data_IF_295653858885
#
_entry.id   IF_295653858885
#
_cell.length_a   1.000
_cell.length_b   1.000
_cell.length_c   1.000
_cell.angle_alpha   90.00
_cell.angle_beta   90.00
_cell.angle_gamma   90.00
#
_symmetry.space_group_name_H-M   'P 1'
#
loop_
_entity.id
_entity.type
_entity.pdbx_description
1 polymer ?
#
# COMPACT_ATOMS: atom_id res chain seq x y z
N UNK A 1 16.66 7.82 4.16
CA UNK A 1 15.33 6.40 3.75
C UNK A 1 15.24 5.89 4.84
N UNK A 2 14.28 5.34 5.54
CA UNK A 2 13.37 4.56 5.77
C UNK A 2 12.68 4.52 6.44
N UNK A 3 11.61 5.12 6.90
CA UNK A 3 10.19 4.34 7.62
C UNK A 3 10.38 2.91 7.81
N UNK A 4 9.83 2.75 8.59
CA UNK A 4 9.42 0.94 8.82
C UNK A 4 8.06 0.52 7.51
N UNK A 5 7.10 1.61 7.13
CA UNK A 5 6.02 1.67 6.35
C UNK A 5 6.95 1.60 5.24
N UNK A 6 8.03 2.30 4.83
CA UNK A 6 8.50 2.03 3.19
C UNK A 6 9.06 0.44 2.84
N UNK A 7 10.02 0.31 3.77
CA UNK A 7 10.37 -1.32 3.83
C UNK A 7 9.37 -2.27 3.72
N UNK A 8 8.06 -2.15 4.44
CA UNK A 8 6.67 -3.07 4.70
C UNK A 8 6.44 -3.04 3.01
N UNK A 9 6.62 -1.93 2.72
CA UNK A 9 5.46 -1.79 1.05
C UNK A 9 6.72 -2.18 0.11
N UNK A 10 7.66 -1.87 -0.08
CA UNK A 10 9.22 -2.52 -0.60
C UNK A 10 9.26 -4.45 -0.40
N UNK A 11 9.02 -4.81 0.67
CA UNK A 11 9.30 -6.14 0.79
C UNK A 11 8.20 -6.50 -0.20
N UNK A 12 6.85 -6.75 -0.32
CA UNK A 12 5.28 -6.05 -0.38
C UNK A 12 5.26 -6.54 -2.03
N UNK A 13 6.10 -5.50 -2.34
CA UNK A 13 6.56 -4.77 -3.88
C UNK A 13 6.84 -5.94 -4.47
N UNK A 14 8.66 -6.00 -3.88
CA UNK A 14 9.22 -7.05 -4.22
C UNK A 14 8.93 -8.76 -4.65
N UNK A 15 7.83 -9.24 -4.01
CA UNK A 15 6.65 -10.38 -3.80
C UNK A 15 6.41 -10.24 -5.09
N UNK A 16 5.79 -9.14 -6.24
CA UNK A 16 4.74 -9.38 -6.90
C UNK A 16 5.48 -10.13 -8.18
N UNK A 17 5.02 -11.04 -8.37
CA UNK A 17 4.64 -12.29 -9.67
C UNK A 17 5.28 -12.82 -9.19
N UNK A 18 5.16 -13.71 -7.69
CA UNK A 18 5.53 -15.30 -6.60
C UNK A 18 4.50 -15.87 -7.26
N UNK A 19 4.92 -17.00 -7.81
CA UNK A 19 3.75 -17.97 -8.12
C UNK A 19 4.64 -19.17 -7.15
N UNK A 20 3.41 -19.99 -6.80
CA UNK A 20 3.08 -20.87 -6.30
C UNK A 20 3.47 -22.19 -6.55
N UNK A 21 4.08 -23.40 -5.62
CA UNK A 21 4.32 -24.70 -6.39
C UNK A 21 5.43 -25.21 -6.19
N UNK A 22 5.85 -26.06 -6.65
CA UNK A 22 4.69 -26.89 -8.12
C UNK A 22 3.76 -27.61 -7.11
N UNK A 23 3.30 -27.83 -6.33
CA UNK A 23 2.00 -28.35 -5.64
C UNK A 23 1.45 -26.91 -5.21
N UNK A 24 -0.54 -27.32 -5.24
CA UNK A 24 -1.44 -26.49 -4.92
C UNK A 24 -1.17 -25.81 -3.27
N UNK A 25 -0.80 -24.22 -3.27
CA UNK A 25 -1.11 -23.88 -1.77
C UNK A 25 0.74 -24.20 -1.38
N UNK A 26 1.52 -24.64 -2.14
CA UNK A 26 2.74 -24.78 -1.61
C UNK A 26 3.88 -23.47 -1.62
N UNK A 27 4.05 -22.73 -0.80
CA UNK A 27 5.19 -21.53 -0.83
C UNK A 27 6.06 -21.71 0.22
N UNK A 28 6.98 -20.25 -0.10
CA UNK A 28 7.72 -20.31 1.10
C UNK A 28 7.56 -19.26 2.50
N UNK A 29 6.22 -18.95 1.91
CA UNK A 29 5.54 -18.17 3.22
C UNK A 29 4.68 -18.95 4.28
N UNK A 30 4.53 -20.46 4.20
CA UNK A 30 4.34 -20.91 4.98
C UNK A 30 4.72 -22.52 4.27
N UNK A 31 4.89 -23.76 6.13
CA UNK A 31 5.30 -24.71 5.67
C UNK A 31 3.95 -25.47 5.34
N UNK A 32 2.81 -25.25 5.28
CA UNK A 32 1.51 -26.18 4.90
C UNK A 32 0.62 -25.84 4.24
N UNK A 33 0.35 -26.81 3.38
CA UNK A 33 -0.41 -26.52 1.95
C UNK A 33 -1.38 -26.10 2.13
N UNK A 34 -1.71 -24.90 2.30
CA UNK A 34 -2.88 -24.39 2.46
C UNK A 34 -3.21 -23.13 2.22
N UNK A 35 -4.49 -22.16 1.89
CA UNK A 35 -4.38 -20.69 1.96
C UNK A 35 -3.68 -19.67 2.16
N UNK A 36 -2.65 -19.01 1.50
CA UNK A 36 -1.85 -18.03 2.11
C UNK A 36 -1.50 -16.47 1.75
N UNK A 37 -2.49 -16.29 1.63
CA UNK A 37 -3.40 -14.82 1.70
C UNK A 37 -2.56 -14.34 2.85
N UNK A 38 -2.93 -14.44 4.33
CA UNK A 38 -2.46 -14.38 5.39
C UNK A 38 -0.96 -15.00 5.57
N UNK A 39 -0.58 -15.64 5.18
CA UNK A 39 0.76 -16.04 5.30
C UNK A 39 1.59 -15.57 5.06
N UNK A 40 1.60 -15.07 3.32
CA UNK A 40 2.06 -14.13 2.72
C UNK A 40 2.50 -12.70 3.46
N UNK A 41 0.94 -12.06 4.30
CA UNK A 41 1.27 -10.59 4.96
C UNK A 41 1.98 -10.77 6.56
N UNK A 42 1.34 -11.99 6.92
CA UNK A 42 2.59 -12.08 8.05
C UNK A 42 4.14 -12.19 7.92
N UNK A 43 4.51 -12.70 6.88
CA UNK A 43 6.05 -12.97 5.98
C UNK A 43 6.57 -11.36 6.18
N UNK A 44 5.50 -10.64 4.95
CA UNK A 44 5.80 -9.61 4.63
C UNK A 44 6.45 -8.73 5.86
N UNK A 45 5.29 -8.69 6.96
CA UNK A 45 5.89 -7.89 8.41
C UNK A 45 6.69 -8.27 9.13
N UNK A 46 7.00 -9.72 9.11
CA UNK A 46 8.02 -10.27 10.15
C UNK A 46 9.51 -9.89 9.24
N UNK A 47 9.50 -9.56 7.60
CA UNK A 47 10.75 -8.88 7.03
C UNK A 47 11.04 -7.31 7.20
N UNK A 48 9.83 -6.79 7.28
CA UNK A 48 10.03 -5.80 7.48
C UNK A 48 10.20 -5.07 8.95
N UNK A 49 10.06 -5.95 10.17
CA UNK A 49 10.28 -5.97 11.25
C UNK A 49 8.82 -5.18 11.87
N UNK A 50 7.67 -5.00 11.32
CA UNK A 50 6.57 -4.84 11.75
C UNK A 50 5.84 -5.93 12.45
N UNK A 51 5.21 -5.51 13.95
CA UNK A 51 4.01 -6.08 14.41
C UNK A 51 2.76 -6.02 14.27
N UNK A 52 2.29 -6.95 13.85
CA UNK A 52 1.04 -7.62 13.61
C UNK A 52 0.08 -8.67 14.32
N UNK A 53 -1.24 -8.67 14.42
CA UNK A 53 -1.76 -9.99 14.50
C UNK A 53 -1.41 -10.89 14.20
N UNK A 54 -1.81 -12.38 13.52
CA UNK A 54 -1.29 -13.64 12.99
C UNK A 54 -2.86 -13.14 11.74
N UNK A 55 -2.26 -13.22 10.92
CA UNK A 55 -3.94 -13.05 9.51
C UNK A 55 -3.69 -14.66 9.12
N UNK A 56 -3.08 -15.25 9.19
CA UNK A 56 -3.42 -16.77 8.99
C UNK A 56 -5.07 -17.46 8.45
N UNK A 57 -5.36 -17.07 9.71
CA UNK A 57 -7.29 -17.43 9.92
C UNK A 57 -7.68 -15.67 9.92
N UNK A 58 -8.00 -15.38 8.86
CA UNK A 58 -8.03 -13.93 8.43
C UNK A 58 -9.23 -13.44 8.59
N UNK A 59 -10.34 -13.73 9.58
CA UNK A 59 -11.38 -13.51 11.06
C UNK A 59 -10.64 -13.34 11.82
N UNK A 60 -9.45 -14.34 12.86
CA UNK A 60 -9.12 -14.13 13.81
C UNK A 60 -8.23 -12.75 13.83
N UNK A 61 -7.21 -12.46 12.44
CA UNK A 61 -6.72 -11.42 12.71
C UNK A 61 -7.55 -10.05 12.10
N UNK A 62 -8.78 -10.08 11.58
CA UNK A 62 -9.67 -9.04 11.81
C UNK A 62 -10.10 -8.62 12.80
N UNK A 63 -10.48 -9.39 14.02
CA UNK A 63 -10.87 -9.51 15.46
C UNK A 63 -9.85 -9.16 16.19
N UNK A 64 -8.59 -9.49 16.34
CA UNK A 64 -6.93 -8.60 17.16
C UNK A 64 -6.85 -7.39 16.63
N UNK A 65 -7.06 -6.93 15.68
CA UNK A 65 -7.19 -5.65 14.77
C UNK A 65 -8.33 -4.90 15.82
N UNK A 66 -9.35 -5.35 15.42
CA UNK A 66 -10.52 -4.64 16.44
C UNK A 66 -10.19 -4.26 17.84
N UNK A 67 -9.91 -5.80 18.52
CA UNK A 67 -9.62 -5.53 19.78
C UNK A 67 -8.69 -4.58 20.56
N UNK A 68 -7.48 -4.40 19.53
CA UNK A 68 -6.33 -3.42 19.47
C UNK A 68 -6.89 -2.29 19.45
N UNK A 69 -8.18 -2.01 18.96
CA UNK A 69 -8.40 -0.66 18.63
C UNK A 69 -8.22 -0.20 17.60
N UNK A 70 -7.54 -0.93 16.31
CA UNK A 70 -6.81 -0.53 15.06
C UNK A 70 -7.69 -1.58 13.67
N UNK A 71 -8.74 -1.93 13.84
CA UNK A 71 -9.74 -1.60 13.19
C UNK A 71 -10.11 0.05 12.45
N UNK A 72 -10.96 -0.66 11.16
CA UNK A 72 -11.52 0.73 10.48
C UNK A 72 -12.78 -0.35 9.57
N UNK A 73 -13.92 0.31 9.88
CA UNK A 73 -15.02 0.10 9.66
C UNK A 73 -15.18 0.56 7.83
N UNK A 74 -15.42 0.02 7.55
CA UNK A 74 -15.48 0.31 5.42
C UNK A 74 -16.19 1.88 5.36
N UNK A 75 -17.16 1.75 5.85
CA UNK A 75 -18.03 2.89 6.08
C UNK A 75 -17.43 4.34 6.73
N UNK A 76 -16.61 4.34 7.59
CA UNK A 76 -15.82 5.06 8.01
C UNK A 76 -14.25 5.46 7.74
N UNK A 77 -14.02 3.79 7.05
CA UNK A 77 -12.61 4.02 6.80
C UNK A 77 -11.82 5.09 5.68
N UNK A 78 -11.38 5.98 6.24
CA UNK A 78 -9.57 6.33 5.37
C UNK A 78 -8.52 5.81 5.49
N UNK A 79 -7.90 5.15 4.29
CA UNK A 79 -7.37 3.48 4.37
C UNK A 79 -6.03 4.59 3.87
N UNK A 80 -4.79 4.09 4.47
CA UNK A 80 -3.44 4.72 3.79
C UNK A 80 -2.73 3.17 3.72
N UNK A 81 -1.37 3.71 2.74
CA UNK A 81 -0.69 2.98 2.52
C UNK A 81 0.23 2.03 4.14
N UNK A 82 0.40 0.97 3.75
CA UNK A 82 0.69 0.01 4.96
C UNK A 82 -0.86 -0.79 5.85
N UNK A 83 -1.83 -0.21 5.54
CA UNK A 83 -2.95 -0.63 5.83
C UNK A 83 -3.15 -2.17 5.22
N UNK A 84 -4.24 -2.93 5.95
CA UNK A 84 -4.29 -4.51 5.90
C UNK A 84 -5.92 -4.52 5.36
N UNK A 85 -6.29 -4.67 4.15
CA UNK A 85 -7.50 -4.59 3.80
C UNK A 85 -8.19 -6.16 3.48
N UNK A 86 -9.32 -6.29 4.09
CA UNK A 86 -9.63 -7.48 4.68
C UNK A 86 -10.89 -8.03 3.31
N UNK A 87 -11.30 -8.98 2.90
CA UNK A 87 -11.80 -8.91 2.12
C UNK A 87 -12.60 -10.29 2.46
N UNK A 88 -14.23 -10.11 2.05
CA UNK A 88 -15.47 -11.32 1.98
C UNK A 88 -15.98 -11.00 0.57
N UNK A 89 -15.29 -12.00 0.14
CA UNK A 89 -15.90 -12.45 -1.63
C UNK A 89 -17.05 -12.99 -1.98
N UNK A 90 -18.15 -12.69 -2.29
CA UNK A 90 -19.56 -13.18 -2.87
C UNK A 90 -19.02 -14.60 -3.00
N UNK A 91 -20.02 -15.49 -2.87
CA UNK A 91 -20.21 -17.03 -3.97
C UNK A 91 -18.47 -18.02 -3.94
N UNK A 92 -17.56 -17.32 -3.06
CA UNK A 92 -16.56 -18.28 -2.81
C UNK A 92 -16.70 -19.46 -1.86
N UNK A 93 -17.70 -19.70 -1.76
CA UNK A 93 -18.53 -20.67 -0.33
C UNK A 93 -18.22 -20.67 1.03
N UNK A 94 -17.38 -19.16 0.68
CA UNK A 94 -16.72 -19.05 2.64
C UNK A 94 -18.21 -17.58 2.96
N UNK A 95 -19.01 -18.21 4.09
CA UNK A 95 -19.96 -17.26 4.64
C UNK A 95 -18.45 -16.17 5.64
N UNK A 96 -17.49 -15.73 5.26
CA UNK A 96 -17.08 -14.79 6.35
C UNK A 96 -16.04 -14.19 5.56
N UNK A 97 -14.89 -13.42 6.07
CA UNK A 97 -13.40 -12.52 5.70
C UNK A 97 -12.60 -14.04 5.04
N UNK A 98 -12.62 -14.29 3.98
CA UNK A 98 -11.54 -15.39 3.54
C UNK A 98 -10.54 -14.78 2.67
N UNK A 99 -10.02 -13.40 2.73
CA UNK A 99 -8.76 -13.13 2.49
C UNK A 99 -8.09 -11.64 2.42
N UNK A 100 -7.19 -11.43 2.17
CA UNK A 100 -6.20 -10.25 3.27
C UNK A 100 -5.40 -9.86 2.00
N UNK A 101 -4.92 -8.32 1.91
CA UNK A 101 -4.44 -7.71 1.28
C UNK A 101 -3.42 -6.46 2.01
N UNK A 102 -2.41 -6.11 1.34
CA UNK A 102 -1.75 -5.15 2.00
C UNK A 102 -2.16 -3.93 1.23
N UNK A 103 -2.58 -2.32 1.23
CA UNK A 103 -2.77 -1.43 0.59
C UNK A 103 -1.16 -0.49 0.48
N UNK A 104 -1.18 -0.66 -0.87
CA UNK A 104 -0.14 0.39 -1.34
C UNK A 104 -0.12 1.21 -1.64
N UNK A 105 -1.13 2.09 -1.88
CA UNK A 105 -1.63 3.12 -2.69
C UNK A 105 -3.16 3.33 -2.79
N UNK A 106 -3.71 4.81 -1.87
CA UNK A 106 -4.94 5.41 -2.43
C UNK A 106 -4.97 6.09 -2.92
N UNK A 107 -6.26 5.83 -3.71
CA UNK A 107 -6.61 6.91 -5.18
C UNK A 107 -8.18 7.55 -4.49
N UNK A 108 -7.35 8.58 -5.38
CA UNK A 108 -9.22 9.84 -4.91
C UNK A 108 -10.51 9.12 -5.70
N UNK A 109 -10.41 8.38 -6.43
CA UNK A 109 -11.40 7.84 -7.24
C UNK A 109 -12.36 6.63 -6.17
N UNK A 110 -12.38 6.14 -4.66
CA UNK A 110 -12.42 5.88 -3.99
C UNK A 110 -11.83 4.06 -4.22
N UNK A 111 -11.30 4.39 -4.92
CA UNK A 111 -10.12 2.55 -5.11
C UNK A 111 -8.83 2.56 -3.77
N UNK A 112 -8.19 1.68 -3.92
CA UNK A 112 -7.11 1.21 -3.38
C UNK A 112 -6.68 0.52 -4.36
N UNK A 113 -4.77 0.51 -4.80
CA UNK A 113 -3.68 -0.51 -4.96
C UNK A 113 -3.49 -1.36 -3.84
N UNK A 114 -3.63 -2.51 -4.04
CA UNK A 114 -3.52 -3.70 -2.95
C UNK A 114 -2.00 -4.85 -3.72
N UNK A 115 -1.71 -5.15 -2.86
CA UNK A 115 -0.76 -6.34 -2.87
C UNK A 115 -0.77 -7.33 -2.08
N UNK A 116 -1.58 -8.47 -2.95
CA UNK A 116 -2.16 -9.83 -2.24
C UNK A 116 -1.52 -10.82 -2.55
N UNK A 117 -1.46 -12.02 -1.90
CA UNK A 117 -0.95 -12.92 -1.95
C UNK A 117 -1.98 -14.30 -2.10
N UNK A 118 -1.81 -15.43 -2.95
CA UNK A 118 -2.84 -16.09 -3.30
C UNK A 118 -3.48 -15.99 -3.97
N UNK A 119 -3.40 -14.95 -4.98
CA UNK A 119 -4.67 -14.46 -5.44
C UNK A 119 -4.00 -14.42 -7.40
N UNK A 120 -5.50 -14.42 -7.89
CA UNK A 120 -4.78 -14.45 -9.24
C UNK A 120 -4.51 -13.04 -9.99
N UNK A 121 -3.87 -13.16 -11.19
CA UNK A 121 -3.37 -11.85 -11.83
C UNK A 121 -4.53 -11.50 -12.68
N UNK A 122 -5.06 -12.56 -13.45
CA UNK A 122 -6.21 -12.43 -14.00
C UNK A 122 -7.71 -11.80 -13.00
N UNK A 123 -8.62 -10.56 -13.76
CA UNK A 123 -9.86 -10.63 -13.15
C UNK A 123 -10.70 -11.62 -13.49
N UNK A 124 -10.86 -12.90 -13.94
CA UNK A 124 -11.28 -13.66 -13.93
C UNK A 124 -10.99 -14.80 -13.26
N UNK A 125 -9.53 -15.34 -12.95
CA UNK A 125 -9.43 -15.71 -12.01
C UNK A 125 -9.54 -15.55 -10.67
N UNK A 126 -9.39 -17.02 -9.56
CA UNK A 126 -9.59 -17.49 -8.34
C UNK A 126 -9.30 -15.88 -7.75
N UNK A 127 -9.99 -14.89 -7.00
CA UNK A 127 -9.46 -14.43 -6.33
C UNK A 127 -8.79 -14.33 -4.64
N UNK A 128 -9.35 -15.30 -4.90
CA UNK A 128 -8.63 -16.09 -2.98
C UNK A 128 -7.81 -16.93 -2.80
N UNK A 129 -7.60 -17.81 -4.14
CA UNK A 129 -7.31 -19.09 -4.24
C UNK A 129 -6.13 -19.19 -5.71
N UNK A 130 -5.69 -17.96 -5.85
CA UNK A 130 -4.91 -17.70 -7.48
C UNK A 130 -3.70 -18.36 -7.76
N UNK A 131 -2.83 -18.34 -6.68
CA UNK A 131 -1.63 -19.07 -6.52
C UNK A 131 -0.40 -17.83 -6.76
N UNK A 132 -0.31 -17.15 -6.78
CA UNK A 132 -0.07 -15.96 -6.89
C UNK A 132 0.39 -14.86 -5.78
N UNK A 133 1.29 -13.70 -5.75
CA UNK A 133 1.08 -12.32 -5.44
C UNK A 133 0.87 -11.15 -6.64
N UNK A 134 -0.02 -10.72 -6.79
CA UNK A 134 -0.31 -9.96 -7.81
C UNK A 134 -0.44 -8.21 -6.49
N UNK A 135 -0.86 -7.57 -8.03
CA UNK A 135 -1.21 -6.26 -7.59
C UNK A 135 -2.55 -5.98 -8.11
N UNK A 136 -3.54 -5.46 -6.94
CA UNK A 136 -5.13 -5.57 -7.46
C UNK A 136 -5.33 -4.16 -7.44
N UNK A 137 -6.01 -3.72 -8.20
CA UNK A 137 -7.34 -2.75 -8.21
C UNK A 137 -9.02 -2.66 -7.45
N UNK A 138 -8.81 -2.05 -5.64
CA UNK A 138 -10.20 -2.86 -5.26
C UNK A 138 -10.86 -1.51 -5.05
N UNK A 139 -12.22 -1.89 -4.88
CA UNK A 139 -13.03 -0.64 -4.42
C UNK A 139 -13.30 -0.75 -3.28
N UNK A 140 -13.32 0.12 -2.48
CA UNK A 140 -13.50 0.90 -1.21
C UNK A 140 -14.20 1.60 -0.50
N UNK A 141 -14.77 2.64 -1.70
CA UNK A 141 -16.45 3.34 -1.27
C UNK A 141 -16.97 2.64 -2.15
N UNK A 142 -18.59 2.95 -1.39
CA UNK A 142 -19.93 2.80 -2.33
C UNK A 142 -20.69 3.73 -3.55
N UNK A 143 -20.90 3.51 -4.47
CA UNK A 143 -21.38 4.68 -5.19
C UNK A 143 -22.53 5.89 -4.72
N UNK A 144 -22.73 6.13 -3.77
CA UNK A 144 -23.86 6.47 -3.21
C UNK A 144 -23.08 8.21 -3.21
N UNK A 145 -22.07 8.84 -3.90
CA UNK A 145 -21.86 9.99 -3.35
C UNK A 145 -21.06 10.15 -5.34
N UNK A 146 -22.11 10.39 -5.98
CA UNK A 146 -22.62 11.39 -7.28
C UNK A 146 -21.45 11.39 -8.28
N UNK A 147 -20.67 10.81 -8.03
CA UNK A 147 -19.34 11.21 -9.12
C UNK A 147 -18.07 9.86 -8.91
N UNK A 148 -17.87 9.37 -8.02
CA UNK A 148 -17.04 7.69 -7.83
C UNK A 148 -17.58 6.80 -8.62
N UNK A 149 -16.80 6.54 -9.67
CA UNK A 149 -17.08 5.41 -10.89
C UNK A 149 -16.21 4.31 -9.82
N UNK A 150 -16.83 3.38 -9.35
CA UNK A 150 -16.53 2.23 -9.29
C UNK A 150 -17.41 1.46 -10.69
N UNK A 151 -17.40 0.49 -11.68
CA UNK A 151 -17.34 -0.06 -12.07
C UNK A 151 -16.93 -1.37 -11.45
N UNK A 152 -16.20 -1.50 -9.85
CA UNK A 152 -15.70 -2.82 -9.75
C UNK A 152 -16.69 -2.75 -8.05
N UNK A 153 -16.99 -3.81 -7.81
CA UNK A 153 -17.62 -4.18 -6.82
C UNK A 153 -16.85 -4.19 -5.51
N UNK A 154 -17.24 -4.20 -4.20
CA UNK A 154 -16.49 -3.42 -3.02
C UNK A 154 -16.81 -5.06 -2.42
N UNK A 155 -15.78 -5.48 -2.15
CA UNK A 155 -15.53 -7.05 -1.34
C UNK A 155 -14.99 -6.52 -0.29
N UNK A 156 -14.15 -5.45 -0.13
CA UNK A 156 -13.36 -4.63 1.12
C UNK A 156 -14.54 -4.81 2.43
N UNK A 157 -14.44 -5.28 3.51
CA UNK A 157 -14.85 -5.00 4.74
C UNK A 157 -14.57 -4.29 5.79
N UNK A 158 -13.48 -4.14 5.48
CA UNK A 158 -12.67 -2.99 6.62
C UNK A 158 -10.78 -3.47 6.52
N UNK A 159 -10.65 -2.63 7.47
CA UNK A 159 -9.11 -1.79 7.53
C UNK A 159 -8.61 -2.32 8.57
N UNK A 160 -7.00 -3.64 8.65
CA UNK A 160 -6.23 -3.43 9.75
C UNK A 160 -4.93 -2.57 9.87
N UNK A 161 -5.11 -1.41 10.75
CA UNK A 161 -4.05 -0.74 10.44
C UNK A 161 -2.84 -1.41 11.76
N UNK A 162 -2.17 -1.87 10.89
CA UNK A 162 -0.30 -2.11 11.52
C UNK A 162 0.16 -0.36 12.35
N UNK A 163 1.43 -0.72 13.25
CA UNK A 163 1.82 0.32 13.63
C UNK A 163 3.37 -0.03 13.24
N UNK A 164 3.66 1.44 12.57
CA UNK A 164 4.87 1.56 11.92
C UNK A 164 5.79 2.20 13.21
N UNK A 165 6.86 2.01 12.71
CA UNK A 165 7.97 3.00 13.84
C UNK A 165 7.93 3.94 13.30
N UNK A 166 8.05 5.01 13.45
CA UNK A 166 9.18 5.92 12.78
C UNK A 166 10.50 5.71 12.67
N UNK A 167 11.27 5.93 12.17
CA UNK A 167 13.01 6.36 11.56
C UNK A 167 13.44 8.45 12.55
N UNK A 168 13.70 7.95 13.50
CA UNK A 168 14.52 8.74 13.98
C UNK A 168 15.56 9.38 12.67
N UNK A 169 15.31 10.37 11.95
CA UNK A 169 16.32 11.08 11.03
C UNK A 169 16.52 12.10 12.18
N UNK A 170 18.31 11.86 12.38
CA UNK A 170 19.43 12.05 13.34
C UNK A 170 19.43 13.37 12.57
N UNK A 171 18.95 14.65 12.79
CA UNK A 171 19.51 15.98 12.24
C UNK A 171 20.28 16.41 13.02
N UNK A 172 21.60 15.80 12.17
CA UNK A 172 23.20 16.22 12.47
C UNK A 172 22.18 18.15 11.76
N UNK A 173 22.32 18.86 13.02
CA UNK A 173 22.05 20.30 12.60
C UNK A 173 24.39 20.77 12.35
N UNK A 174 24.57 20.89 11.15
CA UNK A 174 25.52 21.64 10.61
C UNK A 174 25.46 22.80 11.15
N UNK A 175 25.54 23.32 12.57
CA UNK A 175 26.10 24.75 12.65
C UNK A 175 26.71 25.29 12.13
N UNK A 176 26.53 25.82 10.83
CA UNK A 176 27.98 26.36 9.75
C UNK A 176 27.64 27.64 10.12
N UNK A 177 28.28 28.43 11.26
CA UNK A 177 28.72 29.89 10.97
C UNK A 177 28.10 30.65 10.48
N UNK A 178 27.42 31.56 10.62
CA UNK A 178 27.14 32.97 9.37
C UNK A 178 28.52 33.80 9.30
N UNK A 179 29.30 33.60 8.98
CA UNK A 179 30.45 34.81 8.31
C UNK A 179 29.54 36.22 7.32
N UNK A 180 29.49 36.97 7.78
CA UNK A 180 28.38 38.34 7.39
C UNK A 180 29.61 38.61 6.20
N UNK A 181 29.30 38.72 4.52
CA UNK A 181 30.22 39.24 3.93
C UNK A 181 29.70 41.04 3.82
N UNK A 182 30.82 41.83 4.14
CA UNK A 182 30.59 43.61 3.97
C UNK A 182 30.77 43.79 2.68
N UNK A 183 29.24 44.72 2.51
CA UNK A 183 29.34 45.41 1.55
C UNK A 183 30.22 46.15 0.65
N UNK A 184 30.54 45.80 -0.88
CA UNK A 184 31.16 46.73 -1.74
C UNK A 184 30.07 47.08 -2.45
N UNK A 185 29.83 48.65 -2.40
CA UNK A 185 28.96 48.75 -3.71
C UNK A 185 30.39 49.14 -4.71
N UNK A 186 29.10 48.97 -6.15
CA UNK A 186 29.27 49.45 -7.46
C UNK A 186 28.05 49.40 -7.96
N UNK A 187 28.50 50.57 -9.10
CA UNK A 187 27.54 51.06 -10.01
C UNK A 187 26.77 50.59 -11.01
N UNK A 188 25.95 51.45 -11.45
CA UNK A 188 25.36 50.76 -12.80
C UNK A 188 25.89 50.75 -14.42
N UNK A 189 26.03 50.10 -15.43
CA UNK A 189 26.27 50.29 -16.75
C UNK A 189 24.86 49.95 -17.49
N UNK A 190 24.41 50.53 -18.06
CA UNK A 190 23.38 50.38 -19.14
C UNK A 190 24.01 49.81 -20.18
N UNK A 191 23.74 48.88 -20.59
CA UNK A 191 23.78 48.81 -22.33
C UNK A 191 22.61 48.35 -23.18
N UNK A 192 21.35 49.08 -23.72
CA UNK A 192 20.52 48.69 -24.35
C UNK A 192 21.14 47.32 -25.62
N UNK A 193 20.39 46.45 -25.96
CA UNK A 193 20.22 45.63 -27.07
C UNK A 193 18.68 45.76 -27.38
N UNK A 194 19.22 46.24 -28.93
CA UNK A 194 17.81 46.28 -29.78
C UNK A 194 17.35 45.23 -30.56
N UNK A 195 15.74 45.14 -30.74
CA UNK A 195 14.98 44.26 -31.27
C UNK A 195 15.27 43.89 -32.81
N UNK A 196 15.75 42.82 -33.43
CA UNK A 196 15.81 42.55 -34.77
C UNK A 196 14.51 41.41 -35.03
N UNK A 197 13.69 42.24 -35.94
CA UNK A 197 12.59 41.10 -36.39
C UNK A 197 13.34 40.17 -37.74
N UNK A 198 12.79 39.02 -37.54
CA UNK A 198 12.83 38.48 -39.42
C UNK A 198 11.88 37.49 -39.75
N UNK A 199 11.01 37.85 -40.68
CA UNK A 199 10.20 37.45 -41.26
C UNK A 199 9.81 35.94 -41.38
N UNK A 200 8.85 35.44 -41.81
CA UNK A 200 8.45 34.31 -41.88
C UNK A 200 8.96 33.92 -43.62
N UNK A 201 9.21 32.75 -43.96
CA UNK A 201 8.75 31.70 -45.02
C UNK A 201 8.55 30.00 -44.61
#
# INVERSE_FOLDING_TARGET
MCSQLDKFLEVAAGEVGYIEGPADNQTKYQKTNQPWCGAFVNWVAKQAGVKIPNCIYTPAGAKAFAEAKRWQDLATAEPMPGDLAFFDFPNDGIDRISHIGIVKRVKKNGTVITIEGNTSSDKKGDQRNGGQVARKVRAYKVKNRGKLQPSLPVFIVGFGRPKFKECKCSTKQNSSQSQTPTQEQEQPQSQLYTWQTHPAL
#
